data_IF_376140092331
#
_entry.id   IF_376140092331
#
_cell.length_a   1.000
_cell.length_b   1.000
_cell.length_c   1.000
_cell.angle_alpha   90.00
_cell.angle_beta   90.00
_cell.angle_gamma   90.00
#
_symmetry.space_group_name_H-M   'P 1'
#
loop_
_entity.id
_entity.type
_entity.pdbx_description
1 polymer ?
#
# COMPACT_ATOMS: atom_id res chain seq x y z
N UNK A 1 20.25 2.50 -0.62
CA UNK A 1 18.86 1.87 -1.29
C UNK A 1 17.91 3.29 -0.31
N UNK A 2 16.26 3.24 -0.88
CA UNK A 2 15.43 3.99 -0.46
C UNK A 2 15.13 3.13 0.98
N UNK A 3 14.92 3.90 2.10
CA UNK A 3 14.13 3.51 3.40
C UNK A 3 13.10 4.21 3.84
N UNK A 4 12.37 3.54 4.95
CA UNK A 4 10.91 4.30 5.36
C UNK A 4 11.40 5.52 6.08
N UNK A 5 12.32 6.45 5.72
CA UNK A 5 13.15 7.89 6.35
C UNK A 5 12.86 8.76 4.98
N UNK A 6 12.69 8.15 3.94
CA UNK A 6 12.80 8.80 3.08
C UNK A 6 10.91 9.24 2.82
N UNK A 7 10.07 8.69 3.65
CA UNK A 7 8.54 8.73 2.86
C UNK A 7 8.46 10.49 4.02
N UNK A 8 7.79 11.21 3.59
CA UNK A 8 7.03 12.30 4.00
C UNK A 8 6.41 12.15 5.88
N UNK A 9 6.72 12.67 6.52
CA UNK A 9 6.61 12.33 7.87
C UNK A 9 4.63 12.72 8.33
N UNK A 10 4.26 13.53 7.30
CA UNK A 10 2.69 13.76 7.31
C UNK A 10 2.22 13.51 6.49
N UNK A 11 2.30 11.72 5.80
CA UNK A 11 2.06 10.90 4.82
C UNK A 11 0.37 10.69 5.44
N UNK A 12 -0.68 10.30 4.70
CA UNK A 12 -1.72 10.22 5.97
C UNK A 12 -1.51 8.74 5.63
N UNK A 13 -2.56 7.83 6.47
CA UNK A 13 -2.69 6.62 6.85
C UNK A 13 -3.84 5.77 5.47
N UNK A 14 -4.11 4.69 5.29
CA UNK A 14 -5.11 4.11 4.55
C UNK A 14 -6.11 4.60 4.64
N UNK A 15 -6.87 4.70 6.02
CA UNK A 15 -8.19 5.43 6.58
C UNK A 15 -8.63 6.74 6.41
N UNK A 16 -7.51 7.89 6.69
CA UNK A 16 -7.43 9.00 6.50
C UNK A 16 -7.16 9.61 4.88
N UNK A 17 -6.51 8.60 4.08
CA UNK A 17 -6.66 8.76 2.85
C UNK A 17 -7.77 8.97 1.89
N UNK A 18 -8.28 7.72 2.22
CA UNK A 18 -9.90 7.32 1.42
C UNK A 18 -10.56 8.57 1.58
N UNK A 19 -11.20 9.02 3.49
CA UNK A 19 -12.06 9.55 4.13
C UNK A 19 -11.27 11.11 3.10
N UNK A 20 -10.52 11.46 3.16
CA UNK A 20 -10.22 12.56 2.28
C UNK A 20 -10.03 13.02 0.62
N UNK A 21 -9.97 11.44 -0.07
CA UNK A 21 -9.82 11.40 -1.35
C UNK A 21 -10.72 11.94 -2.12
N UNK A 22 -10.46 12.44 -3.46
CA UNK A 22 -11.54 13.07 -4.59
C UNK A 22 -13.10 12.47 -4.35
N UNK A 23 -14.04 12.96 -4.34
CA UNK A 23 -15.25 11.97 -4.29
C UNK A 23 -15.36 11.13 -5.86
N UNK A 24 -14.85 11.32 -6.35
CA UNK A 24 -14.69 11.01 -7.93
C UNK A 24 -14.46 9.28 -7.85
N UNK A 25 -13.47 9.15 -6.72
CA UNK A 25 -13.17 7.91 -6.27
C UNK A 25 -13.68 7.40 -5.21
N UNK A 26 -13.74 7.79 -4.34
CA UNK A 26 -14.03 7.62 -3.09
C UNK A 26 -14.97 6.45 -3.08
N UNK A 27 -16.28 6.45 -3.63
CA UNK A 27 -17.30 5.52 -3.68
C UNK A 27 -16.91 4.40 -3.58
N UNK A 28 -15.95 4.28 -5.08
CA UNK A 28 -15.41 3.04 -4.90
C UNK A 28 -14.57 2.40 -4.22
N UNK A 29 -13.53 3.37 -3.46
CA UNK A 29 -12.94 2.39 -2.11
C UNK A 29 -14.16 2.21 -1.25
N UNK A 30 -14.66 3.20 -1.15
CA UNK A 30 -15.76 2.43 0.42
C UNK A 30 -16.20 1.16 -0.12
N UNK A 31 -17.22 1.04 -1.39
CA UNK A 31 -17.69 0.03 -1.47
C UNK A 31 -17.28 -1.68 -1.55
N UNK A 32 -15.75 -1.25 -2.27
CA UNK A 32 -14.77 -2.73 -1.57
C UNK A 32 -14.36 -2.71 -0.27
N UNK A 33 -14.33 -1.98 0.58
CA UNK A 33 -14.27 -1.58 1.92
C UNK A 33 -15.01 -2.82 2.58
N UNK A 34 -16.76 -2.15 2.25
CA UNK A 34 -17.77 -2.88 2.88
C UNK A 34 -18.03 -4.23 2.24
N UNK A 35 -17.54 -4.52 1.68
CA UNK A 35 -17.54 -5.94 0.54
C UNK A 35 -17.05 -6.97 0.94
N UNK A 36 -15.61 -6.30 1.99
CA UNK A 36 -14.19 -7.51 2.27
C UNK A 36 -14.54 -7.94 2.90
N UNK A 37 -13.79 -8.77 3.45
CA UNK A 37 -13.83 -9.57 4.45
C UNK A 37 -12.47 -10.24 5.05
N UNK A 38 -11.63 -9.74 6.10
CA UNK A 38 -10.34 -10.38 6.20
C UNK A 38 -10.16 -12.01 6.66
N UNK A 39 -9.17 -12.18 6.25
CA UNK A 39 -8.70 -13.40 6.66
C UNK A 39 -7.97 -13.89 8.33
N UNK A 40 -9.43 -13.92 9.11
CA UNK A 40 -9.13 -13.85 10.56
C UNK A 40 -7.38 -14.52 10.93
N UNK A 41 -6.86 -15.50 10.14
CA UNK A 41 -5.79 -16.53 10.86
C UNK A 41 -4.92 -15.16 10.27
N UNK A 42 -4.62 -14.06 9.23
CA UNK A 42 -3.62 -13.82 8.58
C UNK A 42 -3.82 -12.26 9.96
N UNK A 43 -4.87 -11.93 10.18
CA UNK A 43 -4.64 -10.82 11.07
C UNK A 43 -3.82 -11.17 12.39
N UNK A 44 -4.80 -12.60 12.57
CA UNK A 44 -3.90 -12.72 14.18
C UNK A 44 -2.50 -12.97 13.85
N UNK A 45 -1.81 -13.47 12.32
CA UNK A 45 -0.70 -13.00 12.68
C UNK A 45 0.22 -11.53 12.58
N UNK A 46 -0.64 -10.69 11.64
CA UNK A 46 -0.63 -9.00 11.84
C UNK A 46 -0.47 -8.44 13.26
N UNK A 47 -1.17 -8.75 13.97
CA UNK A 47 -1.51 -8.28 14.94
C UNK A 47 0.10 -8.43 15.58
N UNK A 48 0.49 -9.59 15.18
CA UNK A 48 2.10 -9.94 16.19
C UNK A 48 3.19 -9.21 15.64
N UNK A 49 2.99 -9.12 14.33
CA UNK A 49 4.15 -7.79 13.38
C UNK A 49 3.76 -6.23 13.27
N UNK A 50 2.68 -6.11 14.17
CA UNK A 50 1.93 -4.44 14.16
C UNK A 50 2.94 -3.72 14.39
N UNK A 51 3.89 -3.65 15.47
CA UNK A 51 4.78 -2.77 16.13
C UNK A 51 6.67 -2.86 15.35
N UNK A 52 6.42 -3.95 15.07
CA UNK A 52 7.96 -3.89 14.42
C UNK A 52 7.65 -3.63 12.68
N UNK A 53 6.85 -3.90 11.76
CA UNK A 53 6.64 -3.86 10.31
C UNK A 53 5.97 -2.43 10.30
N UNK A 54 6.13 -1.99 8.64
CA UNK A 54 5.16 -0.70 8.31
C UNK A 54 5.18 -0.72 6.96
N UNK A 55 3.68 -0.12 6.72
CA UNK A 55 3.77 -0.52 5.09
C UNK A 55 3.27 0.54 4.69
N UNK A 56 3.66 1.00 3.09
CA UNK A 56 3.25 1.96 2.33
C UNK A 56 3.03 1.45 1.04
N UNK A 57 1.69 1.77 0.97
CA UNK A 57 0.99 1.99 -0.27
C UNK A 57 1.22 3.02 -1.75
N UNK A 58 1.92 3.25 -2.29
CA UNK A 58 1.58 4.15 -3.63
C UNK A 58 1.08 3.66 -4.85
N UNK A 59 0.17 4.34 -5.21
CA UNK A 59 -0.93 4.36 -5.97
C UNK A 59 -1.60 5.37 -6.93
N UNK A 60 -2.49 5.42 -7.88
CA UNK A 60 -2.65 6.11 -8.72
C UNK A 60 -4.35 6.15 -8.36
N UNK A 61 -5.32 7.18 -8.09
CA UNK A 61 -6.57 6.89 -7.24
C UNK A 61 -8.09 6.35 -8.58
N UNK A 62 -7.15 6.23 -9.77
CA UNK A 62 -8.25 5.82 -10.83
C UNK A 62 -7.77 4.58 -11.13
N UNK A 63 -6.80 3.55 -10.50
CA UNK A 63 -6.04 2.36 -10.57
C UNK A 63 -7.58 1.09 -10.13
N UNK A 64 -7.51 0.61 -10.98
CA UNK A 64 -8.83 -0.61 -10.46
C UNK A 64 -7.89 -1.31 -9.59
N UNK A 65 -7.03 -1.88 -9.53
CA UNK A 65 -6.07 -3.01 -8.51
C UNK A 65 -6.52 -2.28 -7.37
N UNK A 66 -6.00 -0.75 -7.54
CA UNK A 66 -5.72 0.04 -6.21
C UNK A 66 -6.67 0.38 -5.49
N UNK A 67 -8.15 0.56 -6.31
CA UNK A 67 -9.59 0.44 -5.57
C UNK A 67 -9.81 -0.66 -4.78
N UNK A 68 -8.69 -1.89 -5.60
CA UNK A 68 -9.04 -3.44 -4.62
C UNK A 68 -8.32 -3.78 -2.88
N UNK A 69 -7.13 -3.49 -3.31
CA UNK A 69 -5.77 -3.33 -2.49
C UNK A 69 -5.71 -2.14 -0.93
N UNK A 70 -6.58 -0.84 -1.35
CA UNK A 70 -6.02 0.57 -0.15
C UNK A 70 -7.35 -0.13 0.85
N UNK A 71 -8.68 -0.70 0.22
CA UNK A 71 -9.70 -0.41 1.01
C UNK A 71 -9.38 -1.85 2.01
N UNK A 72 -8.87 -2.39 1.54
CA UNK A 72 -8.06 -4.01 2.13
C UNK A 72 -6.78 -3.71 3.59
N UNK A 73 -5.73 -2.84 3.04
CA UNK A 73 -4.81 -1.87 3.66
C UNK A 73 -5.80 -1.17 4.77
N UNK A 74 -6.82 -0.73 4.59
CA UNK A 74 -7.31 0.43 5.54
C UNK A 74 -8.19 -0.76 6.63
N UNK A 75 -8.70 -2.13 6.49
CA UNK A 75 -9.30 -2.82 7.34
C UNK A 75 -8.25 -3.46 8.21
N UNK A 76 -7.01 -3.90 7.27
CA UNK A 76 -6.01 -4.75 8.10
C UNK A 76 -5.05 -3.50 9.52
N UNK A 77 -5.29 -1.89 8.61
CA UNK A 77 -4.80 -1.17 9.73
C UNK A 77 -5.77 -0.69 10.83
N UNK A 78 -7.42 -0.85 10.55
CA UNK A 78 -8.35 -0.77 11.75
C UNK A 78 -8.21 -2.25 12.40
N UNK A 79 -7.90 -3.33 12.29
CA UNK A 79 -7.55 -4.76 12.76
C UNK A 79 -6.72 -5.16 14.01
N UNK A 80 -5.63 -4.30 13.50
CA UNK A 80 -4.11 -4.78 13.85
C UNK A 80 -3.28 -3.27 14.60
N UNK A 81 -3.99 -2.29 14.64
CA UNK A 81 -2.99 -1.25 14.61
C UNK A 81 -1.90 -1.36 14.19
N UNK A 82 -1.39 -2.06 12.69
CA UNK A 82 -0.20 -1.40 11.78
C UNK A 82 -0.19 0.23 11.57
N UNK A 83 0.51 0.63 11.18
CA UNK A 83 1.39 1.82 10.47
C UNK A 83 1.08 1.54 8.98
N UNK A 84 0.35 1.92 8.33
CA UNK A 84 0.30 1.77 7.07
C UNK A 84 -0.13 2.93 6.68
N UNK A 85 0.67 3.73 5.91
CA UNK A 85 0.89 5.20 5.06
C UNK A 85 0.49 4.99 3.81
N UNK A 86 -0.25 5.79 3.18
CA UNK A 86 -1.07 5.86 1.79
C UNK A 86 -0.47 7.27 0.84
N UNK A 87 0.29 6.63 -0.39
CA UNK A 87 0.07 7.82 -1.16
C UNK A 87 -0.06 7.48 -2.33
N UNK A 88 -1.56 8.14 -2.42
CA UNK A 88 -2.15 8.40 -3.77
C UNK A 88 -1.89 9.80 -4.73
N UNK A 89 -2.54 9.71 -5.70
CA UNK A 89 -2.45 10.77 -6.59
C UNK A 89 -1.24 10.63 -7.60
N UNK A 90 -1.06 9.63 -7.61
CA UNK A 90 -0.17 9.10 -9.02
C UNK A 90 -0.78 9.56 -10.51
N UNK A 91 -0.21 10.18 -11.31
CA UNK A 91 -0.91 10.72 -12.73
C UNK A 91 0.32 9.93 -14.13
N UNK A 92 -0.89 9.28 -14.52
CA UNK A 92 -0.22 8.84 -16.02
C UNK A 92 0.05 10.11 -17.17
N UNK A 93 1.75 10.01 -17.37
CA UNK A 93 2.39 10.70 -17.91
C UNK A 93 1.51 11.07 -19.27
N UNK A 94 2.06 12.08 -19.74
CA UNK A 94 1.61 12.81 -21.33
C UNK A 94 2.24 11.37 -22.41
N UNK A 95 0.83 11.48 -23.24
CA UNK A 95 1.31 10.38 -24.34
C UNK A 95 2.82 10.33 -24.86
N UNK A 96 3.80 9.30 -25.06
CA UNK A 96 4.66 9.39 -25.45
C UNK A 96 5.98 9.66 -24.57
N UNK A 97 5.57 10.04 -23.21
CA UNK A 97 6.68 10.27 -22.39
C UNK A 97 7.68 9.07 -21.99
N UNK A 98 8.87 8.50 -22.15
CA UNK A 98 9.78 8.12 -21.51
C UNK A 98 9.49 7.67 -19.94
N UNK A 99 8.47 8.54 -18.90
CA UNK A 99 8.24 8.69 -18.15
C UNK A 99 7.27 7.44 -17.72
N UNK A 100 7.41 6.94 -16.66
CA UNK A 100 6.13 5.75 -16.20
C UNK A 100 5.16 6.65 -15.68
N UNK A 101 5.05 7.82 -14.55
CA UNK A 101 4.63 8.66 -14.45
C UNK A 101 4.94 10.22 -14.13
N UNK A 102 3.86 11.03 -14.63
CA UNK A 102 4.16 12.50 -14.68
C UNK A 102 3.14 13.36 -14.76
N UNK A 103 3.12 14.75 -14.07
CA UNK A 103 2.37 15.82 -13.89
C UNK A 103 0.90 16.10 -14.12
N UNK A 104 0.05 16.58 -13.27
CA UNK A 104 0.60 16.88 -11.91
C UNK A 104 0.94 16.07 -10.98
N UNK A 105 2.47 16.56 -10.64
CA UNK A 105 3.20 15.73 -10.15
C UNK A 105 2.49 14.47 -8.94
N UNK A 106 2.96 13.66 -9.60
CA UNK A 106 3.22 12.29 -8.60
C UNK A 106 3.55 12.71 -7.43
N UNK A 107 3.27 12.01 -6.77
CA UNK A 107 4.21 11.79 -5.25
C UNK A 107 5.73 11.79 -5.29
N UNK A 108 6.52 11.98 -4.66
CA UNK A 108 8.22 12.45 -5.30
C UNK A 108 8.84 10.98 -4.61
N UNK A 109 8.20 10.13 -3.89
CA UNK A 109 8.77 8.67 -3.24
C UNK A 109 8.35 7.87 -4.59
N UNK A 110 7.48 8.32 -6.08
CA UNK A 110 7.46 7.15 -7.23
C UNK A 110 8.70 7.21 -7.52
N UNK A 111 9.36 8.48 -7.47
CA UNK A 111 10.88 8.23 -8.16
C UNK A 111 11.58 7.64 -7.42
N UNK A 112 11.98 8.52 -6.03
CA UNK A 112 12.90 7.64 -4.96
C UNK A 112 12.64 6.19 -4.89
N UNK A 113 11.32 4.96 -4.99
CA UNK A 113 10.84 3.83 -4.27
C UNK A 113 11.17 2.88 -6.12
N UNK A 114 11.61 3.77 -7.16
CA UNK A 114 11.52 3.60 -8.62
C UNK A 114 10.55 2.41 -8.79
N UNK A 115 8.96 2.90 -8.31
CA UNK A 115 7.27 2.95 -8.73
C UNK A 115 7.23 2.21 -10.31
N UNK A 116 7.11 1.58 -10.51
CA UNK A 116 6.73 1.06 -12.10
C UNK A 116 4.84 0.48 -12.46
N UNK A 117 4.42 0.56 -11.22
CA UNK A 117 3.37 -0.46 -11.11
C UNK A 117 2.10 0.65 -9.83
N UNK A 118 0.91 0.52 -10.41
CA UNK A 118 -0.26 1.25 -9.28
C UNK A 118 -1.49 -0.41 -8.67
N UNK A 119 -1.55 -0.45 -7.96
CA UNK A 119 -0.71 0.08 -6.73
C UNK A 119 0.86 -0.96 -6.27
N UNK A 120 1.82 -0.21 -5.90
CA UNK A 120 3.01 -1.11 -5.24
C UNK A 120 2.75 -1.13 -3.77
N UNK A 121 2.73 -1.94 -3.17
CA UNK A 121 2.98 -1.77 -1.61
C UNK A 121 4.14 -2.04 -1.13
N UNK A 122 4.72 -1.63 -0.08
CA UNK A 122 6.16 -1.72 0.67
C UNK A 122 6.00 -2.11 1.58
N UNK A 123 6.73 -2.91 2.35
CA UNK A 123 6.86 -3.36 3.71
C UNK A 123 8.35 -3.30 4.05
N UNK A 124 8.33 -2.64 5.60
CA UNK A 124 9.43 -1.98 5.83
C UNK A 124 9.51 -2.79 7.28
N UNK A 125 10.61 -3.74 7.78
CA UNK A 125 11.20 -3.28 9.00
C UNK A 125 11.60 -2.73 9.72
N UNK A 126 11.88 -3.16 11.38
CA UNK A 126 12.13 -2.05 12.18
C UNK A 126 13.01 -0.91 11.73
N UNK A 127 14.24 -1.52 11.57
CA UNK A 127 15.30 -0.74 10.74
C UNK A 127 14.45 0.14 10.08
N UNK A 128 13.56 -0.03 9.22
CA UNK A 128 13.21 0.56 7.58
C UNK A 128 13.91 0.76 6.34
N UNK A 129 14.23 -0.80 6.32
CA UNK A 129 14.56 -1.49 5.04
C UNK A 129 13.21 -1.94 4.54
N UNK A 130 13.60 -1.84 3.10
CA UNK A 130 12.65 -2.90 2.79
C UNK A 130 12.94 -4.34 2.97
N UNK A 131 11.86 -5.11 2.90
CA UNK A 131 12.13 -6.93 3.14
C UNK A 131 10.97 -7.16 2.05
N UNK A 132 10.33 -6.59 1.37
CA UNK A 132 9.33 -6.90 0.51
C UNK A 132 8.60 -5.86 -0.48
N UNK A 133 7.94 -6.07 -1.78
CA UNK A 133 6.92 -4.96 -2.17
C UNK A 133 6.04 -6.23 -2.77
N UNK A 134 4.82 -5.56 -3.15
CA UNK A 134 3.72 -6.26 -3.69
C UNK A 134 2.95 -5.66 -5.16
N UNK A 135 3.77 -6.13 -6.24
CA UNK A 135 2.93 -4.99 -7.30
C UNK A 135 1.58 -4.94 -8.09
N UNK A 136 1.04 -4.84 -8.23
CA UNK A 136 -0.69 -4.43 -8.65
C UNK A 136 -1.41 -5.72 -8.08
N UNK A 137 -1.14 -6.80 -7.35
CA UNK A 137 -1.79 -8.12 -6.81
C UNK A 137 -1.09 -8.92 -6.19
N UNK A 138 -1.61 -9.60 -5.73
CA UNK A 138 -1.14 -10.53 -4.69
C UNK A 138 -0.36 -11.79 -5.83
N UNK A 139 0.73 -12.57 -5.69
CA UNK A 139 1.07 -13.71 -6.64
C UNK A 139 1.16 -14.76 -5.64
N UNK A 140 1.55 -14.44 -4.72
CA UNK A 140 2.25 -15.84 -3.75
C UNK A 140 0.92 -16.87 -3.08
N UNK A 141 0.17 -15.50 -2.68
CA UNK A 141 -0.97 -16.07 -1.76
C UNK A 141 -2.62 -15.60 -2.13
N UNK A 142 -3.37 -16.18 -1.99
CA UNK A 142 -5.09 -16.01 -2.32
C UNK A 142 -5.65 -14.28 -2.02
N UNK A 143 -5.05 -13.65 -0.82
CA UNK A 143 -5.24 -12.39 -0.03
C UNK A 143 -3.88 -11.85 0.14
N UNK A 144 -4.48 -10.71 0.36
CA UNK A 144 -3.42 -9.45 0.22
C UNK A 144 -2.81 -9.48 1.59
N UNK A 145 -3.80 -9.56 2.48
CA UNK A 145 -3.07 -9.86 4.33
C UNK A 145 -2.30 -11.22 3.96
N UNK A 146 -2.64 -11.98 3.27
CA UNK A 146 -1.85 -13.79 3.98
C UNK A 146 -0.54 -13.30 2.76
N UNK A 147 -0.41 -12.58 1.34
CA UNK A 147 1.00 -12.15 0.38
C UNK A 147 1.88 -11.29 1.96
N UNK A 148 0.98 -10.27 2.79
CA UNK A 148 1.67 -9.84 3.71
C UNK A 148 2.78 -10.08 4.74
N UNK A 149 1.73 -11.56 5.17
CA UNK A 149 2.29 -12.54 6.17
C UNK A 149 3.51 -13.04 5.81
N UNK A 150 3.40 -13.82 4.39
CA UNK A 150 4.26 -14.51 3.69
C UNK A 150 5.24 -13.84 3.23
N UNK A 151 5.37 -12.44 2.51
CA UNK A 151 6.53 -11.49 3.03
C UNK A 151 7.55 -11.41 4.07
N UNK A 152 6.90 -11.44 5.15
CA UNK A 152 7.52 -11.46 6.44
C UNK A 152 7.67 -12.46 7.09
N UNK A 153 7.17 -13.26 7.18
CA UNK A 153 7.84 -14.77 7.39
C UNK A 153 9.04 -15.23 6.58
N UNK A 154 9.29 -14.91 5.42
CA UNK A 154 10.13 -15.63 4.44
C UNK A 154 11.22 -14.46 5.02
N UNK A 155 10.94 -13.09 5.66
CA UNK A 155 12.37 -11.83 5.83
C UNK A 155 13.04 -12.77 7.15
N UNK A 156 11.86 -13.40 7.82
CA UNK A 156 12.38 -13.61 9.52
C UNK A 156 13.00 -15.35 8.63
N UNK A 157 12.96 -16.19 7.44
CA UNK A 157 13.34 -17.34 7.80
C UNK A 157 12.71 -18.36 7.94
N UNK A 158 11.17 -17.90 8.19
CA UNK A 158 9.76 -18.67 8.77
C UNK A 158 9.42 -20.21 7.77
#
# INVERSE_FOLDING_TARGET
MPVLADIASDAPTCIEYIDTMSPAYRAGYLRNKEDYSLNPNAIEKLINFAKEYHIVVIFADWCGDARKAVPVLSLIQEATDMKIIALGGMTKPPYGSSKHWAVPPSPVEVDIFGITSSPTILIFNSEGEEIGRIKTRPKMEPTLEEEIVKIIEDSQGL
#
